data_IF_357649182544
#
_entry.id   IF_357649182544
#
_cell.length_a   1.000
_cell.length_b   1.000
_cell.length_c   1.000
_cell.angle_alpha   90.00
_cell.angle_beta   90.00
_cell.angle_gamma   90.00
#
_symmetry.space_group_name_H-M   'P 1'
#
loop_
_entity.id
_entity.type
_entity.pdbx_description
1 polymer ?
#
# COMPACT_ATOMS: atom_id res chain seq x y z
N UNK A 1 7.43 87.80 4.71
CA UNK A 1 8.79 88.38 4.21
C UNK A 1 8.96 87.11 3.40
N UNK A 2 8.17 86.92 1.69
CA UNK A 2 8.64 87.44 0.69
C UNK A 2 9.02 86.20 0.21
N UNK A 3 8.93 86.17 -1.83
CA UNK A 3 8.41 86.74 -2.46
C UNK A 3 7.81 85.42 -3.65
N UNK A 4 6.46 85.78 -4.55
CA UNK A 4 6.59 86.23 -5.58
C UNK A 4 7.41 85.82 -6.86
N UNK A 5 6.62 84.40 -7.40
CA UNK A 5 6.18 84.37 -9.16
C UNK A 5 7.31 84.54 -9.76
N UNK A 6 8.04 83.34 -11.10
CA UNK A 6 7.80 83.25 -12.38
C UNK A 6 8.06 82.41 -12.83
N UNK A 7 7.26 82.15 -13.34
CA UNK A 7 7.09 81.22 -15.08
C UNK A 7 8.58 81.28 -15.81
N UNK A 8 9.32 80.31 -15.84
CA UNK A 8 9.79 80.03 -17.93
C UNK A 8 9.97 78.73 -18.05
N UNK A 9 9.89 78.89 -19.26
CA UNK A 9 9.13 77.58 -19.99
C UNK A 9 11.19 77.08 -20.77
N UNK A 10 11.42 76.20 -20.50
CA UNK A 10 12.35 75.22 -21.52
C UNK A 10 11.93 73.90 -21.89
N UNK A 11 11.54 73.75 -23.44
CA UNK A 11 11.67 71.94 -23.37
C UNK A 11 13.24 71.68 -23.88
N UNK A 12 12.86 70.55 -24.29
CA UNK A 12 14.49 69.75 -24.91
C UNK A 12 14.94 68.83 -23.86
N UNK A 13 15.02 67.07 -23.61
CA UNK A 13 15.46 66.47 -24.51
C UNK A 13 15.29 65.16 -24.70
N UNK A 14 14.57 64.22 -25.13
CA UNK A 14 13.81 63.03 -24.63
C UNK A 14 15.70 61.99 -25.35
N UNK A 15 16.06 61.75 -24.03
CA UNK A 15 17.26 60.80 -24.57
C UNK A 15 16.46 59.23 -24.46
N UNK A 16 15.86 58.55 -25.53
CA UNK A 16 15.46 57.13 -25.09
C UNK A 16 16.52 56.71 -25.07
N UNK A 17 17.01 55.86 -24.16
CA UNK A 17 18.16 54.92 -23.86
C UNK A 17 17.33 53.78 -24.09
N UNK A 18 17.30 53.39 -25.05
CA UNK A 18 17.18 51.63 -25.61
C UNK A 18 18.36 50.58 -24.66
N UNK A 19 17.61 50.32 -23.40
CA UNK A 19 18.70 49.41 -22.96
C UNK A 19 17.70 48.25 -23.62
N UNK A 20 18.79 47.44 -24.34
CA UNK A 20 18.98 45.98 -24.64
C UNK A 20 18.80 45.01 -23.92
N UNK A 21 17.81 45.24 -22.44
CA UNK A 21 18.34 44.09 -21.69
C UNK A 21 17.91 43.20 -22.34
N UNK A 22 18.69 41.81 -22.12
CA UNK A 22 18.37 40.41 -22.76
C UNK A 22 17.34 40.07 -21.73
N UNK A 23 16.29 39.62 -22.54
CA UNK A 23 15.03 38.95 -22.16
C UNK A 23 15.64 37.47 -21.63
N UNK A 24 16.14 37.83 -20.51
CA UNK A 24 16.86 35.65 -19.71
C UNK A 24 15.35 35.80 -19.71
N UNK A 25 14.54 34.69 -20.73
CA UNK A 25 13.47 33.93 -20.63
C UNK A 25 13.53 33.03 -19.54
N UNK A 26 13.37 32.86 -18.40
CA UNK A 26 13.00 32.07 -17.37
C UNK A 26 12.07 30.90 -18.05
N UNK A 27 12.62 29.96 -18.77
CA UNK A 27 12.36 28.81 -18.79
C UNK A 27 11.23 28.32 -17.41
N UNK A 28 10.01 28.68 -17.41
CA UNK A 28 9.22 27.55 -16.46
C UNK A 28 9.98 25.85 -17.09
N UNK A 29 10.66 25.79 -15.54
CA UNK A 29 10.73 24.15 -15.93
C UNK A 29 9.39 23.93 -15.26
N UNK A 30 8.68 22.88 -15.97
CA UNK A 30 7.41 21.96 -15.58
C UNK A 30 8.02 21.73 -14.34
N UNK A 31 7.31 21.72 -13.40
CA UNK A 31 7.48 20.52 -12.32
C UNK A 31 7.15 19.36 -12.54
N UNK A 32 8.52 18.45 -11.66
CA UNK A 32 8.36 17.05 -12.58
C UNK A 32 6.63 16.74 -12.40
N UNK A 33 6.62 15.90 -13.01
CA UNK A 33 4.46 15.55 -13.14
C UNK A 33 4.89 14.63 -12.23
N UNK A 34 3.61 14.62 -11.13
CA UNK A 34 3.21 13.97 -9.88
C UNK A 34 3.02 12.81 -10.35
N UNK A 35 3.76 12.16 -9.81
CA UNK A 35 3.88 10.09 -10.21
C UNK A 35 2.35 9.89 -9.99
N UNK A 36 1.55 9.64 -11.21
CA UNK A 36 0.12 8.90 -11.30
C UNK A 36 -0.31 8.06 -9.89
N UNK A 37 -1.19 8.37 -9.32
CA UNK A 37 -2.08 8.06 -8.33
C UNK A 37 -2.11 6.41 -8.53
N UNK A 38 -1.45 5.50 -7.99
CA UNK A 38 -2.01 4.42 -7.76
C UNK A 38 -3.19 3.64 -7.69
N UNK A 39 -3.88 2.65 -8.28
CA UNK A 39 -5.12 2.38 -8.27
C UNK A 39 -4.82 1.83 -6.64
N UNK A 40 -6.04 2.23 -5.95
CA UNK A 40 -5.91 1.49 -4.27
C UNK A 40 -5.87 -0.15 -4.29
N UNK A 41 -5.69 -0.20 -3.16
CA UNK A 41 -5.94 -1.62 -2.73
C UNK A 41 -7.09 -1.64 -1.42
N UNK A 42 -8.29 -2.02 -1.60
CA UNK A 42 -9.17 -1.71 -0.52
C UNK A 42 -8.62 -2.32 0.86
N UNK A 43 -8.52 -1.14 1.76
CA UNK A 43 -7.53 -1.16 3.18
C UNK A 43 -6.17 -0.70 3.01
N UNK A 44 -5.45 -0.15 1.86
CA UNK A 44 -4.44 0.30 1.94
C UNK A 44 -4.50 1.64 0.90
N UNK A 45 -3.93 2.50 1.35
CA UNK A 45 -4.39 4.28 0.86
C UNK A 45 -2.60 4.81 -0.17
N UNK A 46 -1.78 4.12 0.06
CA UNK A 46 -0.74 4.64 -0.91
C UNK A 46 0.16 2.94 -0.85
N UNK A 47 -0.49 2.18 -1.99
CA UNK A 47 0.39 0.97 -2.30
C UNK A 47 1.30 1.08 -3.19
N UNK A 48 1.77 -0.06 -3.35
CA UNK A 48 3.31 0.02 -4.39
C UNK A 48 2.27 -0.10 -5.99
N UNK A 49 2.44 0.57 -6.93
CA UNK A 49 2.18 0.31 -8.11
C UNK A 49 1.79 -1.01 -8.24
N UNK A 50 0.53 -1.58 -8.73
CA UNK A 50 0.45 -2.96 -9.36
C UNK A 50 1.56 -3.53 -10.41
N UNK A 51 1.64 -4.61 -10.09
CA UNK A 51 2.96 -4.97 -11.22
C UNK A 51 2.24 -6.38 -11.74
N UNK A 52 0.96 -6.74 -10.39
CA UNK A 52 0.97 -8.50 -11.01
C UNK A 52 -1.17 -7.37 -11.20
N UNK A 53 -2.00 -7.39 -11.83
CA UNK A 53 -3.08 -6.96 -11.75
C UNK A 53 -4.34 -8.06 -11.68
N UNK A 54 -4.95 -8.14 -10.69
CA UNK A 54 -5.85 -9.11 -10.67
C UNK A 54 -6.55 -9.50 -11.53
N UNK A 55 -6.70 -11.26 -12.45
CA UNK A 55 -7.45 -11.52 -13.27
C UNK A 55 -8.11 -11.54 -13.24
N UNK A 56 -9.43 -10.86 -13.22
CA UNK A 56 -10.84 -10.67 -13.12
C UNK A 56 -11.84 -11.89 -14.11
N UNK A 57 -11.12 -12.35 -14.82
CA UNK A 57 -11.70 -13.21 -16.29
C UNK A 57 -11.62 -14.62 -16.15
N UNK A 58 -10.72 -14.66 -14.72
CA UNK A 58 -9.54 -16.07 -15.06
C UNK A 58 -10.89 -17.11 -14.09
N UNK A 59 -10.74 -18.59 -14.54
CA UNK A 59 -11.59 -19.00 -13.41
C UNK A 59 -10.90 -19.34 -12.44
N UNK A 60 -11.18 -20.29 -11.30
CA UNK A 60 -10.79 -20.26 -10.40
C UNK A 60 -9.67 -21.18 -10.14
N UNK A 61 -9.17 -22.46 -10.89
CA UNK A 61 -8.41 -23.24 -11.10
C UNK A 61 -7.32 -22.63 -12.39
N UNK A 62 -7.50 -21.32 -12.85
CA UNK A 62 -6.47 -20.31 -13.46
C UNK A 62 -5.87 -19.33 -12.52
N UNK A 63 -6.99 -18.79 -11.68
CA UNK A 63 -6.65 -17.80 -10.67
C UNK A 63 -5.57 -18.63 -9.47
N UNK A 64 -5.63 -19.81 -9.10
CA UNK A 64 -4.67 -20.88 -8.45
C UNK A 64 -3.38 -20.64 -8.83
N UNK A 65 -3.21 -21.00 -10.09
CA UNK A 65 -2.49 -21.67 -10.87
C UNK A 65 -1.38 -20.19 -11.12
N UNK A 66 -1.95 -18.97 -11.73
CA UNK A 66 -1.39 -17.81 -11.78
C UNK A 66 -1.25 -17.10 -9.83
N UNK A 67 -1.93 -17.25 -9.17
CA UNK A 67 -1.42 -16.94 -7.81
C UNK A 67 -0.39 -17.80 -7.36
N UNK A 68 -0.21 -18.86 -7.80
CA UNK A 68 1.15 -19.97 -7.09
C UNK A 68 2.25 -19.41 -7.75
N UNK A 69 2.15 -19.37 -9.49
CA UNK A 69 3.02 -18.81 -10.42
C UNK A 69 4.00 -17.34 -9.60
N UNK A 70 2.53 -16.78 -9.42
CA UNK A 70 2.96 -15.11 -9.55
C UNK A 70 3.82 -14.90 -8.44
N UNK A 71 3.63 -15.23 -7.07
CA UNK A 71 4.30 -15.18 -5.46
C UNK A 71 4.52 -16.71 -4.74
N UNK A 72 4.52 -17.49 -5.68
CA UNK A 72 5.63 -18.49 -5.58
C UNK A 72 4.93 -18.98 -4.47
N UNK A 73 3.54 -19.22 -3.88
CA UNK A 73 2.61 -19.87 -2.56
C UNK A 73 2.44 -21.12 -3.08
N UNK A 74 2.26 -22.45 -2.23
CA UNK A 74 1.56 -23.24 -2.29
C UNK A 74 -0.12 -23.28 -2.14
N UNK A 75 -0.67 -23.94 -3.04
CA UNK A 75 -2.54 -23.54 -2.21
C UNK A 75 -2.56 -24.62 -2.20
N UNK A 76 -3.65 -24.59 -1.05
CA UNK A 76 -4.74 -25.70 -0.71
C UNK A 76 -6.11 -25.35 0.39
N UNK A 77 -6.58 -25.92 0.45
CA UNK A 77 -7.68 -26.01 1.47
C UNK A 77 -8.96 -25.96 -0.04
N UNK A 78 -10.35 -25.96 1.15
CA UNK A 78 -11.79 -26.13 0.07
C UNK A 78 -12.67 -24.92 -0.50
N UNK A 79 -11.99 -23.88 0.09
CA UNK A 79 -12.36 -22.44 -0.31
C UNK A 79 -12.00 -21.36 -1.37
N UNK A 80 -11.29 -22.42 -1.83
CA UNK A 80 -10.68 -21.68 -3.49
C UNK A 80 -12.01 -22.05 -4.43
N UNK A 81 -13.26 -21.26 -4.31
CA UNK A 81 -14.42 -20.94 -5.11
C UNK A 81 -14.79 -19.76 -6.10
N UNK A 82 -15.62 -19.77 -6.93
CA UNK A 82 -16.28 -18.78 -6.98
C UNK A 82 -16.91 -17.58 -6.16
N UNK A 83 -17.80 -18.45 -5.46
CA UNK A 83 -18.18 -17.67 -4.33
C UNK A 83 -17.49 -16.95 -3.31
N UNK A 84 -16.05 -17.13 -3.51
CA UNK A 84 -14.96 -16.30 -2.94
C UNK A 84 -14.22 -15.74 -3.62
N UNK A 85 -14.53 -15.52 -4.65
CA UNK A 85 -13.74 -14.44 -5.97
C UNK A 85 -13.48 -13.52 -5.10
N UNK A 86 -14.42 -12.84 -3.94
CA UNK A 86 -14.04 -11.27 -3.90
C UNK A 86 -12.86 -11.20 -2.80
N UNK A 87 -12.88 -12.67 -1.54
CA UNK A 87 -11.74 -12.93 -0.84
C UNK A 87 -10.86 -13.18 -1.54
N UNK A 88 -10.47 -13.65 -2.63
CA UNK A 88 -9.52 -14.12 -3.12
C UNK A 88 -8.76 -12.75 -3.86
N UNK A 89 -9.42 -11.78 -4.30
CA UNK A 89 -9.51 -10.71 -5.09
C UNK A 89 -8.04 -9.78 -3.89
N UNK A 90 -8.65 -9.77 -2.41
CA UNK A 90 -8.32 -8.80 -1.66
C UNK A 90 -6.93 -9.57 -1.40
N UNK A 91 -7.08 -10.95 -0.85
CA UNK A 91 -5.63 -11.25 -0.81
C UNK A 91 -4.68 -11.39 -1.93
N UNK A 92 -5.18 -11.41 -3.58
CA UNK A 92 -3.92 -10.76 -4.73
C UNK A 92 -3.80 -9.59 -4.62
N UNK A 93 -4.82 -8.76 -4.24
CA UNK A 93 -4.00 -7.24 -4.60
C UNK A 93 -3.15 -7.30 -3.10
N UNK A 94 -3.56 -7.55 -1.98
CA UNK A 94 -2.86 -7.18 -0.59
C UNK A 94 -1.24 -7.85 -1.33
N UNK A 95 -1.17 -9.13 -1.53
CA UNK A 95 0.59 -9.53 -2.56
C UNK A 95 0.63 -8.46 -3.09
N UNK A 96 0.03 -8.23 -4.21
CA UNK A 96 0.77 -7.66 -5.10
C UNK A 96 1.30 -5.77 -4.54
N UNK A 97 0.44 -5.44 -3.72
CA UNK A 97 0.33 -3.99 -2.78
C UNK A 97 1.80 -4.07 -2.28
N UNK A 98 2.88 -5.09 -1.62
CA UNK A 98 3.85 -5.00 -0.86
C UNK A 98 4.68 -5.67 -2.06
N UNK A 99 4.86 -5.91 -3.03
CA UNK A 99 5.65 -6.33 -3.57
C UNK A 99 6.96 -5.54 -4.40
N UNK A 100 6.87 -4.38 -4.22
CA UNK A 100 7.36 -2.93 -4.45
C UNK A 100 9.03 -3.24 -3.43
N UNK A 101 8.72 -4.00 -2.03
CA UNK A 101 9.59 -4.38 -0.95
C UNK A 101 10.08 -5.66 -1.22
N UNK A 102 10.82 -6.19 -0.25
CA UNK A 102 11.34 -7.50 0.11
C UNK A 102 11.13 -8.36 0.72
N UNK A 103 9.12 -8.19 1.23
CA UNK A 103 8.32 -8.53 2.53
C UNK A 103 8.33 -10.37 1.64
N UNK A 104 7.94 -10.09 0.31
CA UNK A 104 7.57 -11.51 -0.13
C UNK A 104 8.93 -12.24 0.29
N UNK A 105 9.81 -12.26 -0.41
CA UNK A 105 11.63 -12.54 -0.63
C UNK A 105 11.89 -13.05 0.64
N UNK A 106 11.85 -12.10 1.66
CA UNK A 106 11.91 -12.46 3.13
C UNK A 106 11.11 -13.39 3.90
N UNK A 107 9.64 -13.56 3.17
CA UNK A 107 8.63 -14.71 4.00
C UNK A 107 9.44 -16.46 3.48
N UNK A 108 9.30 -16.05 2.00
CA UNK A 108 10.28 -17.40 1.31
C UNK A 108 11.93 -17.86 1.78
N UNK A 109 12.71 -16.59 2.32
CA UNK A 109 13.70 -17.14 3.01
C UNK A 109 13.44 -17.96 4.28
N UNK A 110 13.07 -17.72 5.09
CA UNK A 110 12.43 -17.97 6.55
C UNK A 110 11.69 -19.42 6.48
N UNK A 111 11.05 -19.56 5.77
CA UNK A 111 10.71 -21.05 5.62
C UNK A 111 11.40 -22.02 4.68
N UNK A 112 12.59 -23.07 5.08
CA UNK A 112 13.18 -24.09 4.16
C UNK A 112 12.14 -24.85 4.00
N UNK A 113 11.42 -24.43 2.74
CA UNK A 113 10.50 -25.23 1.69
C UNK A 113 9.98 -24.40 1.32
N UNK A 114 8.50 -24.73 0.41
CA UNK A 114 7.23 -23.58 0.05
C UNK A 114 6.32 -23.19 1.02
N UNK A 115 6.38 -22.52 1.64
CA UNK A 115 5.12 -21.09 2.08
C UNK A 115 4.17 -21.80 1.33
N UNK A 116 2.92 -22.18 1.98
CA UNK A 116 1.60 -22.16 1.46
C UNK A 116 0.64 -21.38 2.29
N UNK A 117 -0.75 -21.52 1.61
CA UNK A 117 -1.68 -20.64 1.53
C UNK A 117 -3.41 -21.74 1.65
N UNK A 118 -3.90 -21.37 2.70
CA UNK A 118 -4.86 -22.56 2.68
C UNK A 118 -5.88 -22.01 2.90
N UNK A 119 -6.53 -21.83 1.74
CA UNK A 119 -8.50 -21.62 1.81
C UNK A 119 -9.54 -22.67 2.35
N UNK A 120 -9.38 -22.03 4.03
CA UNK A 120 -10.80 -23.71 5.01
C UNK A 120 -10.92 -22.82 5.63
N UNK A 121 -12.00 -23.89 6.47
CA UNK A 121 -13.01 -23.15 7.60
C UNK A 121 -11.76 -23.66 8.96
N UNK A 122 -12.10 -22.48 10.00
CA UNK A 122 -11.36 -22.64 11.03
C UNK A 122 -12.29 -22.49 12.31
N UNK A 123 -12.26 -23.27 12.99
CA UNK A 123 -13.34 -22.98 14.11
C UNK A 123 -12.84 -22.12 14.94
N UNK A 124 -14.10 -21.50 15.65
CA UNK A 124 -14.28 -20.73 16.60
C UNK A 124 -13.80 -19.19 16.40
N UNK A 125 -13.36 -17.92 16.88
CA UNK A 125 -13.59 -16.70 16.29
C UNK A 125 -12.21 -16.16 15.34
N UNK A 126 -11.26 -17.28 15.34
CA UNK A 126 -9.98 -16.66 14.56
C UNK A 126 -10.54 -16.78 12.69
N UNK A 127 -9.82 -16.21 11.92
CA UNK A 127 -10.16 -15.82 10.43
C UNK A 127 -9.21 -16.60 9.96
N UNK A 128 -7.93 -15.90 10.43
CA UNK A 128 -6.03 -16.49 9.83
C UNK A 128 -5.64 -17.09 11.01
N UNK A 129 -5.09 -18.27 10.62
CA UNK A 129 -3.29 -19.37 11.35
C UNK A 129 -2.61 -18.92 10.56
N UNK A 130 -1.56 -18.66 11.30
CA UNK A 130 0.41 -19.59 11.02
C UNK A 130 0.13 -20.66 11.39
N UNK A 131 0.24 -21.93 10.25
CA UNK A 131 0.66 -23.49 11.03
C UNK A 131 -0.26 -23.88 11.78
N UNK A 132 -1.19 -23.73 12.52
CA UNK A 132 -1.77 -24.05 13.52
C UNK A 132 -3.03 -25.32 12.79
N UNK A 133 -3.98 -24.31 12.25
CA UNK A 133 -4.80 -25.52 10.72
C UNK A 133 -4.12 -26.16 10.08
N UNK A 134 -3.02 -25.94 9.09
CA UNK A 134 -2.21 -26.68 8.56
C UNK A 134 -0.44 -26.27 8.56
N UNK A 135 0.19 -27.04 9.03
CA UNK A 135 1.30 -26.90 9.41
C UNK A 135 2.00 -26.19 7.84
N UNK A 136 3.36 -25.20 7.83
CA UNK A 136 3.82 -24.02 7.17
C UNK A 136 2.73 -23.73 6.22
N UNK A 137 1.44 -23.25 6.33
CA UNK A 137 0.64 -22.60 5.33
C UNK A 137 0.29 -21.25 6.62
N UNK A 138 -0.14 -20.27 5.77
CA UNK A 138 -0.88 -19.37 6.22
C UNK A 138 -2.51 -19.71 5.86
N UNK A 139 -3.36 -20.25 6.96
CA UNK A 139 -4.51 -20.20 6.88
C UNK A 139 -5.52 -18.60 6.60
N UNK A 140 -6.42 -18.74 5.22
CA UNK A 140 -7.62 -17.62 5.85
C UNK A 140 -8.85 -18.37 5.93
N UNK A 141 -10.04 -18.45 6.53
CA UNK A 141 -10.79 -18.55 6.09
C UNK A 141 -12.22 -17.39 5.47
N UNK A 142 -11.93 -18.10 4.34
CA UNK A 142 -12.59 -17.47 3.20
C UNK A 142 -14.34 -17.00 3.53
N UNK A 143 -14.83 -17.98 3.97
CA UNK A 143 -16.21 -17.89 4.85
C UNK A 143 -15.93 -16.67 5.75
N UNK A 144 -15.49 -16.42 6.43
CA UNK A 144 -15.32 -15.48 7.76
C UNK A 144 -15.32 -13.91 7.07
N UNK A 145 -14.26 -13.99 6.19
CA UNK A 145 -13.87 -12.99 5.35
C UNK A 145 -15.06 -12.20 4.75
N UNK A 146 -15.94 -12.64 4.07
CA UNK A 146 -17.40 -12.55 3.60
C UNK A 146 -18.26 -11.66 4.52
N UNK A 147 -18.42 -11.78 6.01
CA UNK A 147 -18.69 -10.88 6.63
C UNK A 147 -18.03 -9.88 6.73
N UNK A 148 -16.49 -9.47 6.69
CA UNK A 148 -16.01 -8.39 6.37
C UNK A 148 -16.23 -7.36 5.32
N UNK A 149 -16.17 -8.25 4.15
CA UNK A 149 -17.06 -7.58 2.81
C UNK A 149 -18.60 -7.11 3.38
N UNK A 150 -19.08 -7.69 3.49
CA UNK A 150 -20.77 -7.41 3.55
C UNK A 150 -21.57 -6.55 4.77
N UNK A 151 -19.98 -5.97 5.73
CA UNK A 151 -19.48 -4.95 6.26
C UNK A 151 -19.29 -3.38 5.94
N UNK A 152 -18.33 -3.38 5.14
CA UNK A 152 -17.50 -2.70 4.20
C UNK A 152 -16.02 -2.83 4.43
N UNK A 153 -15.53 -3.64 5.72
CA UNK A 153 -14.26 -3.75 6.34
C UNK A 153 -13.43 -4.29 5.56
N UNK A 154 -13.47 -3.73 4.52
CA UNK A 154 -12.08 -4.45 3.54
C UNK A 154 -11.08 -4.67 4.34
N UNK A 155 -10.53 -2.92 4.99
CA UNK A 155 -9.03 -2.69 5.48
C UNK A 155 -8.58 -3.87 6.93
N UNK A 156 -10.04 -4.18 7.45
CA UNK A 156 -9.60 -5.57 8.32
C UNK A 156 -9.44 -6.89 7.75
N UNK A 157 -9.14 -7.25 6.49
CA UNK A 157 -8.92 -8.12 5.64
C UNK A 157 -7.73 -8.02 5.01
N UNK A 158 -7.38 -7.12 4.46
CA UNK A 158 -5.93 -6.70 4.02
C UNK A 158 -4.68 -7.13 5.74
N UNK A 159 -5.62 -6.33 6.61
CA UNK A 159 -4.57 -6.15 8.49
C UNK A 159 -4.73 -7.76 8.30
N UNK A 160 -5.45 -8.56 8.45
CA UNK A 160 -5.67 -10.02 8.77
C UNK A 160 -4.91 -10.77 8.04
N UNK A 161 -4.68 -10.38 6.43
CA UNK A 161 -4.13 -11.31 5.60
C UNK A 161 -2.14 -10.84 5.27
N UNK A 162 -2.02 -9.75 6.22
CA UNK A 162 -0.90 -9.03 5.91
C UNK A 162 0.01 -9.69 8.11
N UNK A 163 -1.11 -9.82 8.91
CA UNK A 163 -0.82 -10.79 9.85
C UNK A 163 -0.42 -11.59 10.03
N UNK A 164 -1.09 -12.28 9.56
CA UNK A 164 -1.03 -14.08 8.97
C UNK A 164 1.05 -13.98 8.53
N UNK A 165 0.87 -13.14 7.35
CA UNK A 165 1.96 -13.05 7.22
C UNK A 165 3.17 -12.43 8.22
N UNK A 166 2.81 -11.68 8.58
CA UNK A 166 3.76 -10.96 10.02
C UNK A 166 4.16 -12.52 10.81
N UNK A 167 3.25 -13.61 11.37
CA UNK A 167 3.57 -14.85 12.14
C UNK A 167 4.77 -15.85 10.90
N UNK A 168 4.66 -15.40 9.48
CA UNK A 168 5.77 -16.37 8.77
C UNK A 168 6.72 -15.40 8.92
N UNK A 169 6.86 -14.35 9.06
CA UNK A 169 8.12 -13.06 8.71
C UNK A 169 9.10 -13.98 9.94
N UNK A 170 8.25 -13.95 11.58
CA UNK A 170 9.02 -13.90 12.73
C UNK A 170 9.07 -15.98 12.59
N UNK A 171 8.83 -16.72 11.79
CA UNK A 171 9.04 -17.75 12.33
C UNK A 171 10.87 -18.09 12.14
N UNK A 172 11.82 -17.30 11.84
CA UNK A 172 13.44 -17.18 12.15
C UNK A 172 13.52 -16.86 13.77
N UNK A 173 12.81 -16.12 14.25
CA UNK A 173 12.72 -15.49 15.87
C UNK A 173 14.24 -16.36 16.35
N UNK A 174 14.31 -17.47 16.35
CA UNK A 174 14.96 -18.29 17.59
C UNK A 174 16.38 -18.09 16.50
N UNK A 175 16.77 -17.37 15.14
CA UNK A 175 18.09 -17.59 14.83
C UNK A 175 18.65 -16.02 15.49
N UNK A 176 17.63 -15.19 15.99
CA UNK A 176 17.78 -13.52 16.72
C UNK A 176 18.26 -12.71 15.02
N UNK A 177 17.55 -12.61 14.43
CA UNK A 177 17.71 -12.09 13.42
C UNK A 177 17.92 -10.45 13.32
N UNK A 178 18.05 -9.59 13.20
CA UNK A 178 18.27 -7.91 13.43
C UNK A 178 16.98 -7.14 13.53
N UNK A 179 16.05 -7.45 12.46
CA UNK A 179 14.91 -6.93 12.24
C UNK A 179 14.23 -7.43 13.94
N UNK A 180 14.37 -8.80 14.54
CA UNK A 180 13.09 -9.36 15.61
C UNK A 180 14.13 -8.84 16.87
N UNK A 181 15.20 -8.93 17.08
CA UNK A 181 15.92 -8.21 17.99
C UNK A 181 15.75 -6.93 18.34
N UNK A 182 15.43 -6.01 17.21
CA UNK A 182 14.93 -4.39 17.20
C UNK A 182 13.76 -4.55 17.84
N UNK A 183 12.84 -5.66 17.44
CA UNK A 183 11.43 -5.42 17.58
C UNK A 183 10.91 -5.83 19.16
N UNK A 184 11.84 -7.05 19.65
CA UNK A 184 11.91 -7.17 21.33
C UNK A 184 11.87 -6.59 21.91
N UNK A 185 13.41 -5.41 21.86
CA UNK A 185 13.85 -4.21 22.62
C UNK A 185 12.85 -3.19 22.56
N UNK A 186 11.76 -3.09 21.59
CA UNK A 186 11.22 -2.09 21.12
C UNK A 186 9.85 -2.45 21.94
N UNK A 187 9.18 -3.47 22.03
CA UNK A 187 8.26 -4.04 22.45
C UNK A 187 8.18 -3.56 23.94
N UNK A 188 9.65 -4.68 24.32
CA UNK A 188 10.10 -4.02 25.79
C UNK A 188 9.75 -2.56 26.70
N UNK A 189 9.56 -1.82 25.49
CA UNK A 189 10.30 -0.32 25.84
C UNK A 189 8.17 -0.01 25.88
N UNK A 190 8.07 0.19 24.42
CA UNK A 190 6.42 0.75 24.37
C UNK A 190 5.28 -0.43 24.78
N UNK A 191 5.17 -1.40 24.72
CA UNK A 191 4.79 -2.45 25.90
C UNK A 191 3.42 -2.98 24.69
N UNK A 192 2.21 -2.50 25.42
CA UNK A 192 1.43 -3.37 24.20
C UNK A 192 0.63 -2.69 22.94
N UNK A 193 0.15 -2.91 21.58
CA UNK A 193 -0.16 -1.92 20.46
C UNK A 193 -1.45 -1.76 20.58
N UNK A 194 -2.12 -3.35 20.73
CA UNK A 194 -3.39 -3.33 20.29
C UNK A 194 -4.22 -4.31 21.32
N UNK A 195 -5.60 -4.32 21.05
CA UNK A 195 -6.14 -5.06 22.65
C UNK A 195 -6.04 -6.15 22.12
N UNK A 196 -6.11 -7.27 20.66
CA UNK A 196 -5.99 -7.73 19.90
C UNK A 196 -4.34 -9.02 20.91
N UNK A 197 -3.40 -8.05 20.60
CA UNK A 197 -2.43 -9.04 20.30
C UNK A 197 -2.07 -9.17 22.09
N UNK A 198 -2.84 -8.54 23.15
CA UNK A 198 -2.41 -8.37 24.29
C UNK A 198 -0.87 -8.16 24.79
N UNK A 199 -0.46 -9.00 25.65
CA UNK A 199 1.16 -9.17 26.06
C UNK A 199 2.21 -10.19 24.84
N UNK A 200 1.21 -10.74 24.00
CA UNK A 200 2.19 -11.84 23.13
C UNK A 200 3.02 -10.66 22.25
N UNK A 201 3.99 -11.12 22.42
CA UNK A 201 5.62 -10.11 21.57
C UNK A 201 5.29 -10.44 20.01
N UNK A 202 4.50 -11.86 19.82
CA UNK A 202 4.78 -12.38 18.39
C UNK A 202 3.27 -12.18 17.61
N UNK A 203 2.09 -11.51 18.49
CA UNK A 203 1.02 -11.38 18.15
C UNK A 203 1.41 -9.54 18.10
N UNK A 204 2.08 -8.71 18.53
CA UNK A 204 2.13 -7.96 18.76
C UNK A 204 3.00 -7.19 17.48
N UNK A 205 4.11 -8.15 16.84
CA UNK A 205 4.96 -8.21 15.97
C UNK A 205 4.10 -8.09 14.63
N UNK A 206 3.27 -9.35 14.13
CA UNK A 206 1.98 -9.51 13.51
C UNK A 206 0.90 -8.02 13.22
N UNK A 207 0.43 -7.88 14.40
CA UNK A 207 -0.46 -6.40 14.47
C UNK A 207 0.43 -5.46 13.62
N UNK A 208 1.64 -4.92 14.70
CA UNK A 208 2.54 -4.09 13.90
C UNK A 208 2.90 -3.88 12.57
N UNK A 209 2.63 -5.05 12.08
CA UNK A 209 3.03 -4.72 10.55
C UNK A 209 1.83 -5.29 10.21
N UNK A 210 0.92 -5.48 10.20
CA UNK A 210 -0.66 -6.21 9.99
C UNK A 210 -1.19 -4.49 9.70
N UNK A 211 -0.84 -3.78 10.84
CA UNK A 211 -2.33 -2.53 10.77
C UNK A 211 -0.73 -1.35 9.93
N UNK A 212 0.11 -1.85 9.41
CA UNK A 212 1.04 -0.72 8.90
C UNK A 212 0.85 -0.89 6.90
N UNK A 213 0.28 -2.11 6.58
CA UNK A 213 0.14 -1.83 5.55
C UNK A 213 -1.71 -1.86 5.42
N UNK A 214 -2.71 -2.79 6.54
CA UNK A 214 -3.57 -2.10 6.60
C UNK A 214 -4.23 -0.89 7.26
N UNK A 215 -3.69 0.43 6.63
CA UNK A 215 -3.93 1.22 7.06
C UNK A 215 -5.69 1.51 7.35
N UNK A 216 -6.09 1.11 6.39
CA UNK A 216 -7.66 1.73 6.54
C UNK A 216 -8.44 0.73 7.61
N UNK A 217 -8.10 -0.53 8.15
CA UNK A 217 -8.86 -1.34 8.95
C UNK A 217 -9.43 -0.47 10.38
N UNK A 218 -10.02 -1.35 10.90
CA UNK A 218 -10.87 -0.04 11.65
C UNK A 218 -10.02 0.28 13.60
N UNK A 219 -10.35 1.34 14.15
CA UNK A 219 -9.44 1.18 15.17
C UNK A 219 -8.27 0.92 14.82
N UNK A 220 -7.45 1.66 13.75
CA UNK A 220 -5.64 1.09 13.76
C UNK A 220 -5.19 1.97 14.93
N UNK A 221 -4.32 1.50 15.00
CA UNK A 221 -3.29 2.02 16.03
C UNK A 221 -2.72 3.29 16.03
N UNK A 222 -2.02 3.00 14.60
CA UNK A 222 -1.18 4.44 14.28
C UNK A 222 -1.64 5.25 14.49
N UNK A 223 -3.38 5.71 14.40
CA UNK A 223 -3.69 6.73 13.96
C UNK A 223 -4.03 8.17 14.88
N UNK A 224 -3.80 7.64 16.12
CA UNK A 224 -3.48 8.68 16.89
C UNK A 224 -1.71 9.05 17.32
N UNK A 225 -1.03 8.40 16.38
CA UNK A 225 0.67 8.87 16.85
C UNK A 225 1.07 8.20 17.68
N UNK A 226 0.14 7.53 19.14
CA UNK A 226 1.17 7.05 19.93
C UNK A 226 1.97 5.79 19.73
N UNK A 227 1.83 5.14 18.62
CA UNK A 227 2.41 4.12 18.44
C UNK A 227 3.63 4.33 17.25
N UNK A 228 4.19 5.62 17.31
CA UNK A 228 5.14 6.20 15.98
C UNK A 228 6.32 5.61 16.02
N UNK A 229 6.97 5.02 17.54
CA UNK A 229 7.61 4.16 17.30
C UNK A 229 7.97 2.46 16.87
N UNK A 230 6.42 2.34 16.83
CA UNK A 230 6.04 0.80 16.23
C UNK A 230 6.25 1.14 14.55
N UNK A 231 5.49 2.38 14.01
CA UNK A 231 5.43 2.66 12.95
C UNK A 231 6.67 2.89 12.37
N UNK A 232 7.57 3.39 12.79
CA UNK A 232 9.14 3.70 12.25
C UNK A 232 9.39 2.32 12.40
N UNK A 233 9.84 1.37 13.27
CA UNK A 233 9.90 -0.05 13.38
C UNK A 233 9.71 -0.97 11.77
N UNK A 234 8.01 -0.52 12.27
CA UNK A 234 7.81 -1.20 10.32
C UNK A 234 8.12 -0.69 9.35
N UNK A 235 8.28 0.32 9.30
CA UNK A 235 9.07 0.91 7.87
C UNK A 235 10.10 0.75 7.59
N UNK A 236 11.06 0.67 8.73
CA UNK A 236 12.14 0.43 8.41
C UNK A 236 13.01 -0.95 8.13
N UNK A 237 12.45 -1.82 8.86
CA UNK A 237 12.88 -2.95 9.30
C UNK A 237 12.03 -3.73 8.52
N UNK A 238 10.58 -3.66 7.90
CA UNK A 238 10.11 -4.89 7.40
C UNK A 238 9.92 -4.13 6.22
N UNK A 239 9.53 -3.12 5.59
CA UNK A 239 9.49 -2.96 4.76
C UNK A 239 9.88 -1.72 3.81
N UNK A 240 11.15 -1.54 4.30
CA UNK A 240 12.09 -1.20 3.67
C UNK A 240 12.53 0.47 3.27
N UNK A 241 11.43 1.12 4.10
CA UNK A 241 10.89 2.47 3.79
C UNK A 241 10.19 2.69 3.33
N UNK A 242 9.12 1.33 2.84
CA UNK A 242 8.02 1.88 1.82
C UNK A 242 6.88 2.42 2.87
N UNK A 243 6.23 3.30 2.46
CA UNK A 243 4.75 3.80 3.16
C UNK A 243 3.78 3.26 2.70
N UNK A 244 2.55 2.83 3.29
CA UNK A 244 1.44 2.17 2.79
C UNK A 244 0.47 3.56 3.46
N UNK A 245 0.52 4.16 3.47
CA UNK A 245 -0.21 5.48 4.18
C UNK A 245 0.42 6.80 4.20
N UNK A 246 -0.43 7.78 5.40
CA UNK A 246 0.33 8.72 5.75
C UNK A 246 1.11 8.43 7.12
N UNK A 247 1.89 8.97 7.59
CA UNK A 247 2.52 9.04 8.67
C UNK A 247 1.50 8.64 10.25
N UNK A 248 2.25 8.42 10.76
CA UNK A 248 1.26 7.78 12.20
C UNK A 248 0.90 9.31 12.83
N UNK A 249 -0.41 9.41 13.71
CA UNK A 249 -1.28 10.32 13.72
C UNK A 249 -1.83 11.10 12.55
N UNK A 250 -1.95 10.50 11.67
CA UNK A 250 -2.68 11.26 10.89
C UNK A 250 -3.63 9.88 10.20
N UNK A 251 -4.70 10.23 10.17
CA UNK A 251 -5.91 9.67 9.31
C UNK A 251 -5.84 8.99 8.04
N UNK A 252 -5.87 7.89 7.73
CA UNK A 252 -5.55 7.60 6.12
C UNK A 252 -6.79 8.32 5.31
N UNK A 253 -6.89 8.33 4.45
CA UNK A 253 -8.15 8.57 3.16
C UNK A 253 -8.19 7.40 2.61
N UNK A 254 -9.16 6.67 3.18
CA UNK A 254 -9.45 5.19 2.38
C UNK A 254 -10.46 4.93 1.32
N UNK A 255 -10.76 6.17 0.98
CA UNK A 255 -11.63 6.18 -0.31
C UNK A 255 -10.69 7.11 -1.82
N UNK A 256 -9.10 6.96 -1.68
CA UNK A 256 -8.64 7.06 -2.73
C UNK A 256 -8.35 6.27 -3.37
N UNK A 257 -7.90 6.58 -5.21
CA UNK A 257 -8.43 7.77 -5.68
C UNK A 257 -9.47 8.25 -5.50
N UNK A 258 -9.62 9.19 -5.21
CA UNK A 258 -11.10 10.56 -5.73
C UNK A 258 -11.60 10.06 -7.00
N UNK A 259 -13.01 10.55 -6.72
CA UNK A 259 -13.38 10.62 -8.15
C UNK A 259 -13.37 10.98 -9.58
N UNK A 260 -12.51 12.35 -8.83
CA UNK A 260 -11.88 13.46 -9.79
C UNK A 260 -10.69 12.65 -10.26
N UNK A 261 -9.86 11.21 -9.67
CA UNK A 261 -8.68 11.35 -10.23
C UNK A 261 -9.08 10.88 -12.04
N UNK A 262 -8.26 11.59 -12.90
CA UNK A 262 -7.76 11.46 -13.74
C UNK A 262 -7.06 9.93 -14.29
N UNK A 263 -8.48 9.28 -15.02
CA UNK A 263 -7.95 7.83 -15.73
C UNK A 263 -6.11 7.79 -16.29
N UNK A 264 -5.42 7.15 -16.27
CA UNK A 264 -4.26 6.84 -16.71
C UNK A 264 -4.68 6.42 -18.26
N UNK A 265 -4.37 7.51 -19.11
CA UNK A 265 -4.86 7.38 -20.40
C UNK A 265 -4.19 5.95 -20.85
N UNK A 266 -5.03 5.28 -21.86
CA UNK A 266 -4.63 3.95 -22.41
C UNK A 266 -3.44 4.35 -23.30
N UNK A 267 -2.13 3.48 -23.47
CA UNK A 267 -1.53 3.55 -24.57
C UNK A 267 -1.59 3.26 -25.09
N UNK A 268 -1.74 4.42 -26.78
CA UNK A 268 -2.31 3.72 -27.99
C UNK A 268 -1.71 5.45 -28.79
N UNK A 269 -0.45 5.14 -29.75
CA UNK A 269 -0.40 4.89 -30.57
C UNK A 269 -0.84 3.98 -31.60
N UNK A 270 -2.24 3.14 -31.58
CA UNK A 270 -2.00 2.43 -33.10
C UNK A 270 -2.11 3.30 -33.97
N UNK A 271 -1.45 3.07 -35.00
CA UNK A 271 -1.36 4.14 -36.21
C UNK A 271 -2.51 4.29 -37.04
N UNK A 272 -2.08 5.93 -37.48
CA UNK A 272 -3.56 6.22 -38.75
C UNK A 272 -4.22 5.66 -39.65
N UNK A 273 -3.58 4.19 -40.03
CA UNK A 273 -3.86 3.46 -40.72
C UNK A 273 -5.69 2.40 -41.10
N UNK A 274 -6.03 2.57 -39.64
CA UNK A 274 -7.85 2.49 -39.59
C UNK A 274 -8.69 3.29 -39.65
N UNK A 275 -8.16 4.22 -40.73
CA UNK A 275 -8.79 5.34 -40.95
C UNK A 275 -10.19 5.19 -42.20
N UNK A 276 -10.22 3.88 -42.61
CA UNK A 276 -10.39 2.97 -43.93
C UNK A 276 -12.26 2.56 -43.51
N UNK A 277 -13.50 2.71 -42.80
CA UNK A 277 -14.58 2.70 -43.74
C UNK A 277 -15.82 3.15 -43.21
N UNK A 278 -16.59 3.88 -43.63
CA UNK A 278 -18.06 4.04 -43.58
C UNK A 278 -18.28 5.30 -42.89
N UNK A 279 -19.23 6.47 -43.76
CA UNK A 279 -19.47 6.82 -45.07
C UNK A 279 -20.32 7.93 -44.58
N UNK A 280 -20.52 8.85 -45.56
CA UNK A 280 -20.81 9.99 -46.22
C UNK A 280 -20.47 11.28 -45.43
#
# INVERSE_FOLDING_TARGET
MGELVRKWIAALTASLVVAAGSVVATSAQALPIAPAPVASVSGIPTPCPSTKPYPADASIEQLKEQLAATFGFKLAGSQWTEQRRPSIKILWETLDAVECTTYRADLQANVHGALGLNAAHISGYAWGDWSLTKTNYVTLDFAKFQRALDSGDEGRLVRLVIHELGHVRNSDRYENPEYWTVFTKLFAREGRFSEYAGRSVTETFADVVGYYVGRCALDNPYDSGEHAAYYDYAKTYIFGGKEFGPAAGVAPNCTLPSETAEEPAPGAEVAAWMEGLGGE
#
